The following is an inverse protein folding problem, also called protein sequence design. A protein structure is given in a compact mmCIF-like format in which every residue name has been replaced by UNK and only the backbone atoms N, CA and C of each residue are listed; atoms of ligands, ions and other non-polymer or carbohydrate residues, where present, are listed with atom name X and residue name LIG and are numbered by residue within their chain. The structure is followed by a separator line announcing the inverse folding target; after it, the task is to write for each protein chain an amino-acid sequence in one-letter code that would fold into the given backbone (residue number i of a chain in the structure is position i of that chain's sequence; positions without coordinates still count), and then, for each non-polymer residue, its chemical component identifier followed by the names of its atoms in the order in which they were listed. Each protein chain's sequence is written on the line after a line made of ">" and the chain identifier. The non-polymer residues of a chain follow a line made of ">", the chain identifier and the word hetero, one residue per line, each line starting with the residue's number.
data_IF_395907099229
#
_entry.id   IF_395907099229
#
_cell.length_a   1.000
_cell.length_b   1.000
_cell.length_c   1.000
_cell.angle_alpha   90.00
_cell.angle_beta   90.00
_cell.angle_gamma   90.00
#
_symmetry.space_group_name_H-M   'P 1'
#
loop_
_entity.id
_entity.type
_entity.pdbx_description
1 polymer ?
#
# COMPACT_ATOMS: atom_id res chain seq x y z
N UNK A 1 8.55 -21.06 9.65
CA UNK A 1 8.20 -20.82 10.86
C UNK A 1 7.52 -18.97 10.02
N UNK A 2 6.01 -18.97 10.45
CA UNK A 2 5.37 -17.70 9.62
C UNK A 2 5.31 -16.42 10.74
N UNK A 3 6.12 -15.68 9.59
CA UNK A 3 6.75 -14.24 10.21
C UNK A 3 5.41 -13.90 11.10
N UNK A 4 3.77 -14.04 11.04
CA UNK A 4 2.68 -13.17 11.00
C UNK A 4 2.51 -13.93 12.27
N UNK A 5 2.76 -14.98 12.41
CA UNK A 5 2.21 -15.80 13.97
C UNK A 5 3.26 -15.36 14.67
N UNK A 6 4.54 -14.89 14.88
CA UNK A 6 5.48 -14.70 15.63
C UNK A 6 4.99 -12.81 16.30
N UNK A 7 4.54 -12.78 15.20
CA UNK A 7 4.14 -10.81 15.08
C UNK A 7 3.00 -10.79 16.10
N UNK A 8 1.84 -11.48 16.15
CA UNK A 8 0.62 -11.98 16.63
C UNK A 8 1.27 -12.48 18.39
N UNK A 9 2.05 -13.74 18.34
CA UNK A 9 2.03 -14.24 19.62
C UNK A 9 3.12 -13.01 20.53
N UNK A 10 3.61 -11.85 19.79
CA UNK A 10 4.27 -11.09 20.39
C UNK A 10 3.36 -10.21 21.13
N UNK A 11 2.38 -10.04 20.64
CA UNK A 11 1.14 -9.11 21.23
C UNK A 11 0.53 -10.01 21.93
N UNK A 12 0.18 -9.10 23.29
CA UNK A 12 -0.48 -9.30 24.68
C UNK A 12 -2.12 -10.20 24.04
N UNK A 13 -2.42 -10.89 24.67
CA UNK A 13 -4.42 -10.96 24.49
C UNK A 13 -4.73 -10.12 25.07
N UNK A 14 -5.78 -9.07 23.73
CA UNK A 14 -6.56 -7.82 23.95
C UNK A 14 -6.06 -6.85 23.35
N UNK A 15 -4.25 -6.85 22.94
CA UNK A 15 -3.52 -6.14 21.99
C UNK A 15 -4.08 -5.73 20.97
N UNK A 16 -3.83 -4.73 19.88
CA UNK A 16 -4.08 -4.21 18.59
C UNK A 16 -2.95 -4.75 17.33
N UNK A 17 -3.69 -5.13 16.76
CA UNK A 17 -2.63 -5.21 15.12
C UNK A 17 -3.52 -4.39 14.50
N UNK A 18 -2.60 -3.37 13.72
CA UNK A 18 -2.69 -2.80 12.48
C UNK A 18 -2.67 -2.99 11.24
N UNK A 19 -3.43 -3.44 10.50
CA UNK A 19 -3.53 -3.94 9.05
C UNK A 19 -2.98 -2.78 7.99
N UNK A 20 -2.07 -2.52 7.39
CA UNK A 20 -2.60 -1.24 6.22
C UNK A 20 -1.74 -2.20 5.07
N UNK A 21 -2.90 -2.18 4.17
CA UNK A 21 -2.64 -2.84 2.90
C UNK A 21 -2.74 -2.04 1.75
N UNK A 22 -2.14 -1.72 1.29
CA UNK A 22 -2.61 -1.29 -0.78
C UNK A 22 -3.66 -2.22 -1.13
N UNK A 23 -4.73 -1.03 -1.70
CA UNK A 23 -5.58 -1.70 -2.57
C UNK A 23 -5.43 -1.46 -3.97
N UNK A 24 -6.56 -1.98 -4.79
CA UNK A 24 -7.05 -1.83 -5.88
C UNK A 24 -7.75 -0.21 -5.94
N UNK A 25 -7.69 0.60 -7.14
CA UNK A 25 -7.14 0.31 -8.46
C UNK A 25 -5.49 0.64 -8.46
N UNK A 26 -5.31 0.30 -9.62
CA UNK A 26 -3.70 0.68 -9.93
C UNK A 26 -3.49 2.63 -9.08
N UNK A 27 -1.68 2.38 -8.44
CA UNK A 27 -1.70 3.93 -8.08
C UNK A 27 -1.30 4.92 -9.48
N UNK A 28 -1.68 5.89 -9.07
CA UNK A 28 -1.21 7.21 -10.31
C UNK A 28 -0.24 7.99 -10.65
N UNK A 29 0.11 8.60 -11.19
CA UNK A 29 0.80 10.15 -11.09
C UNK A 29 -0.45 11.10 -11.32
N UNK A 30 -0.22 12.09 -10.71
CA UNK A 30 -0.94 13.44 -11.16
C UNK A 30 0.02 14.53 -11.01
N UNK A 31 -0.33 15.49 -11.77
CA UNK A 31 0.27 16.71 -12.18
C UNK A 31 -0.90 17.96 -12.34
N UNK A 32 -0.79 18.90 -11.27
CA UNK A 32 -1.78 19.91 -11.52
C UNK A 32 -3.41 19.20 -11.56
N UNK A 33 -3.68 19.08 -10.81
CA UNK A 33 -4.77 17.53 -10.68
C UNK A 33 -4.95 16.87 -11.87
N UNK A 34 -4.26 15.93 -12.72
CA UNK A 34 -4.70 15.65 -13.76
C UNK A 34 -3.43 14.55 -13.52
N UNK A 35 -4.12 13.21 -14.31
CA UNK A 35 -3.34 11.68 -14.26
C UNK A 35 -2.82 12.02 -15.62
N UNK A 36 -1.67 11.84 -15.26
CA UNK A 36 -0.40 11.67 -16.23
C UNK A 36 0.02 10.50 -16.65
N UNK A 37 0.16 9.75 -15.57
CA UNK A 37 0.77 8.32 -15.67
C UNK A 37 0.09 6.72 -14.96
N UNK A 38 -0.06 5.89 -15.12
CA UNK A 38 -0.83 5.01 -14.33
C UNK A 38 0.55 4.04 -13.83
N UNK A 39 0.83 3.57 -12.31
CA UNK A 39 1.75 2.70 -11.93
C UNK A 39 0.98 1.23 -12.25
N UNK A 40 2.24 0.35 -12.66
CA UNK A 40 1.84 -1.06 -12.62
C UNK A 40 1.79 -1.47 -11.02
N UNK A 41 0.84 -1.50 -10.74
CA UNK A 41 0.55 -2.32 -9.13
C UNK A 41 0.73 -3.62 -8.93
N UNK A 42 0.62 -4.26 -10.02
CA UNK A 42 0.70 -5.91 -9.85
C UNK A 42 1.84 -6.48 -8.89
N UNK A 43 3.00 -6.15 -9.12
CA UNK A 43 3.69 -6.95 -7.95
C UNK A 43 3.41 -6.62 -6.73
N UNK A 44 2.74 -5.46 -6.36
CA UNK A 44 2.43 -4.78 -5.12
C UNK A 44 1.46 -5.44 -4.48
N UNK A 45 -0.04 -5.91 -5.50
CA UNK A 45 -0.89 -6.58 -5.30
C UNK A 45 -0.66 -7.89 -4.78
N UNK A 46 0.15 -8.77 -5.73
CA UNK A 46 0.59 -10.05 -5.12
C UNK A 46 0.64 -10.33 -3.92
N UNK A 47 1.71 -8.83 -3.65
CA UNK A 47 2.07 -9.55 -1.78
C UNK A 47 0.83 -8.81 -0.97
N UNK A 48 0.20 -7.89 -1.64
CA UNK A 48 -1.40 -7.64 -0.69
C UNK A 48 -2.09 -8.60 -0.54
N UNK A 49 -2.26 -8.95 -1.74
CA UNK A 49 -3.54 -9.99 -1.56
C UNK A 49 -3.03 -11.40 -0.57
N UNK A 50 -1.59 -11.65 -0.67
CA UNK A 50 -1.00 -12.84 -0.08
C UNK A 50 -1.02 -12.66 1.46
N UNK A 51 -0.78 -11.12 2.04
CA UNK A 51 -0.85 -10.85 3.34
C UNK A 51 -2.04 -10.64 3.62
N UNK A 52 -3.33 -10.37 3.02
CA UNK A 52 -4.68 -9.99 2.92
C UNK A 52 -5.17 -11.42 3.52
N UNK A 53 -4.80 -12.88 2.69
CA UNK A 53 -5.61 -13.53 3.12
C UNK A 53 -4.98 -14.52 3.91
N UNK A 54 -3.47 -14.23 4.37
CA UNK A 54 -2.99 -14.65 5.51
C UNK A 54 -3.37 -14.32 6.79
N UNK A 55 -3.85 -12.81 7.01
CA UNK A 55 -4.54 -11.64 8.06
C UNK A 55 -6.18 -12.47 8.32
N UNK A 56 -7.00 -12.74 6.63
CA UNK A 56 -7.71 -13.79 7.18
C UNK A 56 -8.46 -14.48 7.39
N UNK A 57 -7.29 -15.79 7.22
CA UNK A 57 -7.32 -17.00 7.77
C UNK A 57 -7.04 -16.49 9.69
N UNK A 58 -6.33 -16.22 9.82
CA UNK A 58 -6.06 -15.58 11.18
C UNK A 58 -7.81 -15.13 12.08
N UNK A 59 -8.33 -14.52 11.58
CA UNK A 59 -9.70 -13.72 11.85
C UNK A 59 -10.43 -15.02 11.79
N UNK A 60 -10.33 -15.92 10.74
CA UNK A 60 -11.77 -17.03 10.16
C UNK A 60 -10.99 -17.84 11.68
N UNK A 61 -9.95 -18.03 11.85
CA UNK A 61 -9.48 -18.96 13.66
C UNK A 61 -9.36 -18.56 14.45
N UNK A 62 -9.79 -17.13 14.47
CA UNK A 62 -10.39 -16.22 15.57
C UNK A 62 -9.43 -16.01 16.57
N UNK A 63 -7.90 -16.06 16.29
CA UNK A 63 -6.68 -15.69 16.44
C UNK A 63 -6.68 -14.10 16.53
N UNK A 64 -7.58 -13.22 15.62
CA UNK A 64 -7.93 -12.29 15.11
C UNK A 64 -9.39 -11.97 15.30
N UNK A 65 -9.86 -10.36 15.40
CA UNK A 65 -11.06 -9.75 15.93
C UNK A 65 -10.62 -9.03 14.97
N UNK A 66 -11.88 -8.19 14.03
CA UNK A 66 -11.59 -7.06 13.26
C UNK A 66 -12.75 -6.31 14.01
N UNK A 67 -12.37 -5.08 13.97
CA UNK A 67 -12.76 -4.37 14.87
C UNK A 67 -13.35 -2.83 13.91
N UNK A 68 -12.83 -2.47 13.39
CA UNK A 68 -12.80 -1.61 12.32
C UNK A 68 -11.69 -1.54 11.12
N UNK A 69 -12.58 -1.10 9.67
CA UNK A 69 -11.74 -0.95 8.55
C UNK A 69 -12.45 0.49 7.90
N UNK A 70 -11.07 1.02 7.52
CA UNK A 70 -10.94 2.50 6.64
C UNK A 70 -10.41 2.28 5.21
N UNK A 71 -10.86 3.02 4.58
CA UNK A 71 -9.86 3.08 2.97
C UNK A 71 -10.15 4.57 2.70
N UNK A 72 -8.67 4.96 2.68
CA UNK A 72 -7.72 6.05 2.57
C UNK A 72 -7.16 5.94 1.07
N UNK A 73 -7.19 7.50 0.67
CA UNK A 73 -6.19 8.05 -0.58
C UNK A 73 -5.34 8.35 -0.07
N UNK A 74 -3.95 7.56 -0.20
CA UNK A 74 -2.66 7.98 0.03
C UNK A 74 -2.11 9.16 -0.86
N UNK A 75 -1.18 10.27 -0.58
CA UNK A 75 -0.82 11.04 -1.53
C UNK A 75 0.64 10.96 -1.17
N UNK A 76 1.61 10.75 -2.21
CA UNK A 76 3.06 10.86 -1.76
C UNK A 76 3.44 12.19 -3.14
N UNK A 77 3.77 13.52 -2.19
CA UNK A 77 4.29 14.47 -3.01
C UNK A 77 5.48 14.65 -3.64
N UNK A 78 6.28 15.06 -4.53
CA UNK A 78 7.20 15.21 -5.08
C UNK A 78 7.75 16.71 -5.55
N UNK A 79 8.68 17.21 -5.40
CA UNK A 79 8.73 18.49 -6.27
C UNK A 79 8.81 18.59 -7.61
N UNK A 80 9.43 17.58 -8.49
CA UNK A 80 8.87 17.20 -9.79
C UNK A 80 9.17 15.64 -10.08
N UNK A 81 8.83 16.29 -11.22
CA UNK A 81 9.09 14.14 -11.95
C UNK A 81 10.06 13.28 -12.08
N UNK A 82 11.78 14.51 -11.85
CA UNK A 82 12.56 13.82 -11.57
C UNK A 82 13.19 13.17 -10.25
N UNK A 83 12.34 14.06 -9.57
CA UNK A 83 12.61 13.07 -7.98
C UNK A 83 11.86 11.72 -7.98
N UNK A 84 10.31 12.12 -8.16
CA UNK A 84 9.52 10.91 -8.30
C UNK A 84 10.27 9.72 -8.85
N UNK A 85 10.67 9.92 -10.12
CA UNK A 85 11.32 8.60 -11.01
C UNK A 85 12.62 8.25 -10.27
N UNK A 86 13.29 9.02 -9.96
CA UNK A 86 14.53 8.73 -9.00
C UNK A 86 14.26 7.74 -7.81
N UNK A 87 13.20 8.25 -6.67
CA UNK A 87 12.39 7.25 -5.69
C UNK A 87 11.89 6.19 -6.48
N UNK A 88 11.11 5.89 -7.45
CA UNK A 88 10.79 4.18 -7.89
C UNK A 88 12.10 3.75 -8.72
N UNK A 89 13.68 4.41 -9.17
CA UNK A 89 14.02 3.52 -9.48
C UNK A 89 14.83 2.19 -8.55
N UNK A 90 14.49 2.32 -7.32
CA UNK A 90 14.38 1.18 -6.46
C UNK A 90 13.22 0.44 -6.27
N UNK A 91 12.38 0.78 -6.12
CA UNK A 91 10.84 0.58 -6.27
C UNK A 91 10.78 -0.96 -6.83
N UNK A 92 9.82 -2.12 -6.41
CA UNK A 92 9.49 -3.10 -6.96
C UNK A 92 8.58 -3.02 -8.26
N UNK A 93 7.79 -1.54 -7.86
CA UNK A 93 6.59 -0.59 -8.73
C UNK A 93 7.33 -0.21 -10.32
N UNK A 94 6.27 -0.38 -11.24
CA UNK A 94 7.40 0.57 -12.30
C UNK A 94 6.40 1.25 -12.88
N UNK A 95 6.91 2.79 -13.44
CA UNK A 95 6.08 3.63 -13.70
C UNK A 95 6.36 3.19 -15.47
N UNK A 96 4.53 3.02 -16.13
CA UNK A 96 4.83 2.76 -17.44
C UNK A 96 5.11 3.67 -18.79
N UNK A 97 4.76 4.85 -17.53
CA UNK A 97 5.81 6.13 -18.90
C UNK A 97 6.38 6.75 -17.87
N UNK A 98 8.00 6.13 -17.92
CA UNK A 98 8.88 7.02 -16.61
C UNK A 98 9.03 7.62 -17.27
N UNK A 99 9.38 8.26 -18.79
CA UNK A 99 9.78 9.35 -20.12
C UNK A 99 9.05 10.71 -19.55
N UNK A 100 7.78 10.12 -19.80
CA UNK A 100 6.75 11.77 -19.67
C UNK A 100 6.88 11.99 -18.59
N UNK A 101 6.83 10.88 -17.16
CA UNK A 101 7.08 11.28 -15.96
C UNK A 101 8.27 12.32 -15.68
N UNK A 102 9.18 11.86 -16.07
CA UNK A 102 10.64 12.66 -15.75
C UNK A 102 10.83 13.94 -16.51
N UNK A 103 10.08 14.09 -17.35
CA UNK A 103 10.08 15.48 -18.15
C UNK A 103 8.75 16.55 -17.58
N UNK A 104 7.92 16.11 -16.21
CA UNK A 104 7.48 17.05 -15.46
C UNK A 104 8.59 18.12 -14.52
N UNK A 105 8.20 19.29 -15.08
CA UNK A 105 9.53 20.44 -14.24
C UNK A 105 8.59 20.97 -13.63
N UNK A 106 7.28 20.93 -12.82
CA UNK A 106 6.17 21.19 -11.52
C UNK A 106 6.35 20.11 -10.50
N UNK A 107 5.40 20.47 -9.79
CA UNK A 107 5.15 19.60 -8.57
C UNK A 107 4.51 18.73 -8.62
N UNK A 108 4.46 16.86 -8.62
CA UNK A 108 4.06 15.91 -9.05
C UNK A 108 3.27 15.45 -7.57
N UNK A 109 2.27 14.49 -7.63
CA UNK A 109 2.42 13.37 -6.30
C UNK A 109 1.99 12.16 -7.06
N UNK A 110 2.39 11.15 -6.34
CA UNK A 110 1.66 9.21 -6.98
C UNK A 110 0.41 9.51 -6.05
N UNK A 111 -0.57 9.25 -5.74
CA UNK A 111 -1.66 8.64 -5.38
C UNK A 111 -1.98 7.60 -5.50
N UNK A 112 -2.48 6.88 -3.94
CA UNK A 112 -2.41 4.73 -4.22
C UNK A 112 -3.84 5.41 -3.33
N UNK A 113 -4.84 3.75 -3.17
CA UNK A 113 -5.20 3.59 -2.16
C UNK A 113 -4.77 2.59 -1.20
N UNK A 114 -5.16 3.02 -0.05
CA UNK A 114 -4.93 1.66 1.34
C UNK A 114 -6.32 1.35 2.15
N UNK A 115 -6.48 0.51 2.89
CA UNK A 115 -7.37 -0.18 3.67
C UNK A 115 -6.67 -0.11 5.06
N UNK A 116 -6.70 0.48 6.03
CA UNK A 116 -6.23 0.38 7.78
C UNK A 116 -7.21 -0.58 7.80
N UNK A 117 -7.01 -2.09 8.41
CA UNK A 117 -8.03 -2.56 9.55
C UNK A 117 -7.28 -2.51 10.98
N UNK A 118 -8.49 -2.62 11.32
CA UNK A 118 -7.77 -2.63 13.11
C UNK A 118 -8.23 -4.22 13.50
N UNK A 119 -7.56 -4.69 14.31
CA UNK A 119 -7.59 -6.39 14.40
C UNK A 119 -6.88 -6.30 16.15
N UNK A 120 -8.05 -7.03 16.92
CA UNK A 120 -7.45 -7.05 18.04
C UNK A 120 -7.21 -8.68 18.10
N UNK A 121 -6.24 -9.05 19.10
CA UNK A 121 -5.65 -10.22 19.33
C UNK A 121 -6.86 -10.94 20.00
N UNK A 122 -7.09 -11.87 19.78
CA UNK A 122 -8.16 -13.07 21.21
C UNK A 122 -7.72 -13.48 22.03
#
# INVERSE_FOLDING_TARGET
>A
MHVLRNMVGAVKPGGLVLDLQVIRPDPVVESDGVVVCTIDGEPLFRTADAATAAIDAMVADGQLIEQAVDDHDVRNHYANGRELVDDFADRKRRLRDAKSVRALEGPCAMRERCRLRRLLVA
#
